data_IF_657423646988
#
_entry.id   IF_657423646988
#
_cell.length_a   1.000
_cell.length_b   1.000
_cell.length_c   1.000
_cell.angle_alpha   90.00
_cell.angle_beta   90.00
_cell.angle_gamma   90.00
#
_symmetry.space_group_name_H-M   'P 1'
#
loop_
_entity.id
_entity.type
_entity.pdbx_description
1 polymer ?
#
# COMPACT_ATOMS: atom_id res chain seq x y z
N UNK A 1 12.02 8.73 12.87
CA UNK A 1 12.40 8.39 12.27
C UNK A 1 12.16 8.88 10.79
N UNK A 2 12.84 8.27 10.10
CA UNK A 2 12.52 8.77 8.42
C UNK A 2 12.38 7.61 7.82
N UNK A 3 11.31 7.49 6.69
CA UNK A 3 10.87 6.88 6.14
C UNK A 3 11.87 6.54 5.01
N UNK A 4 12.47 5.33 4.50
CA UNK A 4 13.20 4.88 3.27
C UNK A 4 13.15 5.99 2.10
N UNK A 5 14.21 6.13 1.46
CA UNK A 5 14.29 7.47 0.27
C UNK A 5 13.31 7.63 -0.66
N UNK A 6 13.75 5.95 -0.67
CA UNK A 6 12.74 4.97 -2.37
C UNK A 6 11.27 4.79 -1.82
N UNK A 7 10.98 4.96 -0.95
CA UNK A 7 9.20 4.85 -0.12
C UNK A 7 9.08 6.63 -0.51
N UNK A 8 9.87 7.16 0.12
CA UNK A 8 9.64 8.54 -0.06
C UNK A 8 9.15 9.40 -1.04
N UNK A 9 10.31 9.02 -2.48
CA UNK A 9 10.13 9.20 -3.65
C UNK A 9 9.29 8.48 -4.66
N UNK A 10 8.68 7.53 -3.85
CA UNK A 10 7.55 6.87 -4.70
C UNK A 10 6.33 7.84 -4.25
N UNK A 11 6.18 7.69 -2.96
CA UNK A 11 5.04 8.49 -2.44
C UNK A 11 5.05 10.01 -3.06
N UNK A 12 5.56 10.75 -3.37
CA UNK A 12 5.86 12.11 -3.75
C UNK A 12 5.40 11.58 -5.36
N UNK A 13 5.77 10.79 -6.09
CA UNK A 13 5.66 10.78 -7.56
C UNK A 13 4.37 9.82 -7.99
N UNK A 14 3.68 9.47 -6.57
CA UNK A 14 2.25 8.63 -7.05
C UNK A 14 1.30 10.14 -6.11
N UNK A 15 1.22 10.53 -5.30
CA UNK A 15 1.06 11.94 -5.06
C UNK A 15 0.64 13.12 -5.88
N UNK A 16 1.37 13.13 -6.72
CA UNK A 16 1.58 14.28 -7.86
C UNK A 16 1.10 13.83 -9.35
N UNK A 17 0.99 12.34 -9.21
CA UNK A 17 0.08 11.79 -9.98
C UNK A 17 -1.57 12.19 -10.29
N UNK A 18 -1.67 12.14 -8.57
CA UNK A 18 -3.07 12.29 -8.38
C UNK A 18 -3.72 13.46 -8.75
N UNK A 19 -2.46 14.61 -8.11
CA UNK A 19 -3.09 15.72 -7.97
C UNK A 19 -2.96 16.24 -9.56
N UNK A 20 -2.38 15.72 -10.53
CA UNK A 20 -2.66 16.16 -11.90
C UNK A 20 -3.72 15.32 -12.19
N UNK A 21 -4.05 14.26 -12.10
CA UNK A 21 -5.56 14.02 -12.32
C UNK A 21 -6.68 14.92 -11.88
N UNK A 22 -6.99 15.29 -11.03
CA UNK A 22 -7.49 16.01 -9.82
C UNK A 22 -8.00 17.58 -10.89
N UNK A 23 -6.74 17.52 -10.96
CA UNK A 23 -6.90 19.30 -11.91
C UNK A 23 -7.16 18.89 -13.55
N UNK A 24 -6.81 17.53 -13.43
CA UNK A 24 -7.56 17.66 -15.60
C UNK A 24 -9.22 17.19 -15.49
N UNK A 25 -9.48 16.64 -14.05
CA UNK A 25 -11.08 15.76 -13.70
C UNK A 25 -11.39 17.12 -13.08
N UNK A 26 -11.00 18.44 -12.61
CA UNK A 26 -11.73 18.39 -12.23
C UNK A 26 -13.51 19.28 -12.44
N UNK A 27 -13.75 19.46 -13.80
CA UNK A 27 -14.84 19.71 -14.36
C UNK A 27 -15.91 18.13 -14.69
N UNK A 28 -15.51 17.30 -14.11
CA UNK A 28 -16.24 16.05 -13.61
C UNK A 28 -16.86 15.83 -12.39
N UNK A 29 -16.00 16.88 -11.43
CA UNK A 29 -16.09 16.80 -9.77
C UNK A 29 -18.03 16.59 -9.48
N UNK A 30 -18.49 17.73 -10.56
CA UNK A 30 -19.75 17.80 -9.90
C UNK A 30 -21.15 16.72 -10.49
N UNK A 31 -20.35 16.09 -11.67
CA UNK A 31 -21.30 14.43 -11.90
C UNK A 31 -20.80 13.59 -11.16
N UNK A 32 -19.54 13.54 -10.23
CA UNK A 32 -19.07 12.56 -9.33
C UNK A 32 -19.53 12.63 -8.21
N UNK A 33 -20.06 13.77 -7.74
CA UNK A 33 -21.03 13.99 -6.54
C UNK A 33 -22.36 13.47 -7.02
N UNK A 34 -23.06 13.94 -8.00
CA UNK A 34 -24.45 13.80 -8.33
C UNK A 34 -24.64 11.98 -8.22
N UNK A 35 -23.52 11.41 -9.02
CA UNK A 35 -23.91 9.87 -9.19
C UNK A 35 -23.74 9.25 -7.19
N UNK A 36 -22.75 9.79 -6.63
CA UNK A 36 -23.23 9.42 -4.93
C UNK A 36 -23.87 10.01 -4.40
N UNK A 37 -24.79 11.09 -4.77
CA UNK A 37 -25.88 11.01 -3.83
C UNK A 37 -27.20 10.06 -4.69
N UNK A 38 -27.07 9.73 -5.71
CA UNK A 38 -28.39 9.03 -6.40
C UNK A 38 -28.15 7.68 -6.54
N UNK A 39 -26.99 6.71 -6.72
CA UNK A 39 -26.52 5.77 -6.27
C UNK A 39 -25.40 5.31 -5.67
N UNK A 40 -25.68 4.44 -4.31
CA UNK A 40 -25.35 4.27 -3.41
C UNK A 40 -24.02 2.85 -4.15
N UNK A 41 -24.28 2.37 -5.06
CA UNK A 41 -23.93 0.98 -5.43
C UNK A 41 -22.23 1.44 -6.19
N UNK A 42 -22.75 0.71 -7.73
CA UNK A 42 -21.32 0.56 -8.06
C UNK A 42 -20.28 1.77 -9.05
N UNK A 43 -21.26 2.88 -9.08
CA UNK A 43 -21.21 4.02 -9.50
C UNK A 43 -19.98 4.70 -8.95
N UNK A 44 -20.09 4.50 -7.65
CA UNK A 44 -19.06 5.84 -6.27
C UNK A 44 -17.71 4.66 -6.48
N UNK A 45 -17.79 2.96 -6.68
CA UNK A 45 -16.64 2.39 -6.95
C UNK A 45 -15.63 3.29 -7.47
N UNK A 46 -15.42 3.92 -8.69
CA UNK A 46 -14.86 4.26 -9.37
C UNK A 46 -13.52 5.81 -8.40
N UNK A 47 -14.35 6.28 -8.40
CA UNK A 47 -14.52 7.52 -7.90
C UNK A 47 -13.80 7.00 -6.03
N UNK A 48 -14.62 6.40 -5.15
CA UNK A 48 -13.56 5.83 -4.04
C UNK A 48 -12.71 5.38 -4.06
N UNK A 49 -12.34 4.48 -5.20
CA UNK A 49 -11.42 3.59 -5.40
C UNK A 49 -9.90 4.73 -5.39
N UNK A 50 -9.98 5.89 -6.40
CA UNK A 50 -9.40 6.75 -6.37
C UNK A 50 -9.05 7.87 -5.28
N UNK A 51 -10.19 7.85 -4.43
CA UNK A 51 -10.01 8.67 -2.94
C UNK A 51 -9.16 7.74 -2.00
N UNK A 52 -9.22 6.32 -2.04
CA UNK A 52 -9.11 5.32 -0.86
C UNK A 52 -7.48 5.08 -1.55
N UNK A 53 -7.12 5.36 -2.43
CA UNK A 53 -5.73 5.28 -3.51
C UNK A 53 -5.25 7.21 -2.43
N UNK A 54 -5.59 7.75 -2.40
CA UNK A 54 -5.30 9.03 -2.09
C UNK A 54 -4.81 9.04 -0.65
N UNK A 55 -6.32 8.83 0.12
CA UNK A 55 -5.99 8.67 1.61
C UNK A 55 -5.21 7.64 2.38
N UNK A 56 -5.07 6.33 1.38
CA UNK A 56 -4.10 5.26 1.98
C UNK A 56 -2.41 5.53 1.63
N UNK A 57 -1.89 6.15 0.55
CA UNK A 57 -1.06 7.09 0.48
C UNK A 57 -0.36 8.24 1.45
N UNK A 58 -1.51 9.40 1.69
CA UNK A 58 -1.02 10.29 2.84
C UNK A 58 -1.10 9.72 3.97
N UNK A 59 -1.40 8.60 4.11
CA UNK A 59 -1.61 8.17 5.66
C UNK A 59 -0.48 6.76 5.78
N UNK A 60 0.04 6.49 4.51
CA UNK A 60 1.44 5.48 4.34
C UNK A 60 2.84 6.25 5.74
N UNK A 61 2.92 7.43 5.81
CA UNK A 61 4.31 7.66 6.25
C UNK A 61 4.09 7.33 7.64
N UNK A 62 2.62 7.25 8.32
CA UNK A 62 2.62 7.35 10.37
C UNK A 62 2.53 5.74 10.01
N UNK A 63 1.63 5.37 8.89
CA UNK A 63 1.47 3.42 9.42
C UNK A 63 3.04 2.91 8.78
N UNK A 64 3.71 3.28 8.23
CA UNK A 64 5.10 2.78 8.23
C UNK A 64 5.54 3.04 9.40
N UNK A 65 5.79 4.24 10.29
CA UNK A 65 6.06 4.47 11.12
C UNK A 65 5.97 3.52 12.27
N UNK A 66 4.37 3.42 12.39
CA UNK A 66 3.72 2.11 13.45
C UNK A 66 4.34 0.57 13.34
N UNK A 67 4.41 0.55 12.08
CA UNK A 67 4.71 -0.63 11.60
C UNK A 67 6.55 -1.04 12.06
N UNK A 68 6.83 0.14 11.84
CA UNK A 68 8.40 -0.65 12.18
C UNK A 68 8.68 -0.08 13.51
N UNK A 69 8.24 0.67 14.38
CA UNK A 69 7.83 0.00 15.51
C UNK A 69 7.71 -0.94 16.43
N UNK A 70 6.43 -1.36 15.82
CA UNK A 70 5.63 -3.00 16.31
C UNK A 70 7.09 -3.54 15.86
N UNK A 71 7.52 -3.82 15.02
CA UNK A 71 8.32 -5.06 14.20
C UNK A 71 9.67 -4.73 14.92
N UNK A 72 10.14 -3.70 14.78
CA UNK A 72 11.56 -3.51 15.37
C UNK A 72 11.38 -3.71 16.98
N UNK A 73 10.46 -3.91 17.87
CA UNK A 73 10.39 -4.02 19.19
C UNK A 73 10.05 -5.30 19.37
N UNK A 74 9.47 -6.31 18.39
CA UNK A 74 9.13 -7.74 18.36
C UNK A 74 10.93 -8.09 18.58
N UNK A 75 11.46 -7.94 17.25
CA UNK A 75 12.79 -8.25 16.67
C UNK A 75 14.39 -7.55 17.45
N UNK A 76 13.56 -6.96 18.10
CA UNK A 76 14.85 -6.44 19.38
C UNK A 76 15.03 -7.78 20.45
N UNK A 77 14.05 -7.84 20.68
CA UNK A 77 14.29 -8.91 22.17
C UNK A 77 14.25 -10.38 21.90
N UNK A 78 14.33 -10.30 20.49
CA UNK A 78 14.17 -12.19 19.81
C UNK A 78 15.37 -12.12 18.61
N UNK A 79 16.36 -13.05 18.56
CA UNK A 79 16.82 -13.61 17.82
C UNK A 79 16.39 -14.56 16.15
N UNK A 80 15.35 -13.49 15.71
CA UNK A 80 14.89 -14.45 14.46
C UNK A 80 15.53 -14.37 13.44
N UNK A 81 15.51 -15.62 12.79
CA UNK A 81 15.97 -15.82 11.17
C UNK A 81 15.20 -15.98 10.57
N UNK A 82 14.56 -14.58 9.57
CA UNK A 82 13.39 -14.45 8.98
C UNK A 82 13.68 -14.59 7.46
N UNK A 83 13.40 -16.16 6.87
CA UNK A 83 13.29 -15.88 5.75
C UNK A 83 12.01 -16.04 4.80
N UNK A 84 10.49 -15.71 5.38
CA UNK A 84 9.79 -15.50 4.49
C UNK A 84 8.65 -14.99 5.11
N UNK A 85 8.22 -13.98 4.63
CA UNK A 85 7.19 -13.06 5.02
C UNK A 85 6.42 -13.36 4.29
N UNK A 86 4.93 -13.28 5.25
CA UNK A 86 3.61 -13.26 4.42
C UNK A 86 2.74 -11.98 5.25
N UNK A 87 3.23 -10.92 4.40
CA UNK A 87 2.11 -9.85 4.50
C UNK A 87 0.73 -9.63 4.29
N UNK A 88 -0.38 -9.88 5.42
CA UNK A 88 -1.62 -10.80 5.11
C UNK A 88 -2.66 -9.11 5.21
N UNK A 89 -3.58 -9.24 4.19
CA UNK A 89 -3.99 -7.26 4.20
C UNK A 89 -2.86 -6.14 3.95
N UNK A 90 -2.38 -6.58 3.28
CA UNK A 90 -1.00 -5.67 2.93
C UNK A 90 -1.49 -4.28 2.74
N UNK A 91 -2.12 -3.40 2.04
CA UNK A 91 -2.64 -2.53 2.00
C UNK A 91 -1.37 -2.25 1.06
N UNK A 92 -1.31 -0.99 0.94
CA UNK A 92 -0.10 -0.36 -0.21
C UNK A 92 1.19 -0.85 0.29
N UNK A 93 1.18 -2.22 1.29
CA UNK A 93 2.34 -2.30 1.52
C UNK A 93 3.51 -1.75 2.91
N UNK A 94 2.87 -1.34 3.37
CA UNK A 94 3.66 -0.06 4.66
C UNK A 94 4.35 -1.25 5.59
N UNK A 95 3.72 -2.61 6.05
CA UNK A 95 4.73 -3.57 6.84
C UNK A 95 5.71 -4.23 6.01
N UNK A 96 5.96 -4.58 4.70
CA UNK A 96 6.37 -5.01 4.04
C UNK A 96 7.81 -3.79 3.72
N UNK A 97 7.61 -2.53 3.59
CA UNK A 97 9.00 -1.55 3.51
C UNK A 97 9.15 -1.67 4.91
N UNK A 98 8.46 -1.61 6.02
CA UNK A 98 8.90 -1.78 7.36
C UNK A 98 10.08 -3.14 7.87
N UNK A 99 9.50 -4.24 7.54
CA UNK A 99 10.59 -5.19 7.74
C UNK A 99 11.81 -5.37 6.98
N UNK A 100 11.35 -4.77 5.82
CA UNK A 100 12.54 -4.58 4.80
C UNK A 100 14.19 -4.00 5.29
N UNK A 101 13.28 -2.82 6.29
CA UNK A 101 14.66 -2.03 6.54
C UNK A 101 14.93 -2.16 7.71
N UNK A 102 14.40 -3.34 8.19
CA UNK A 102 14.80 -4.22 9.66
C UNK A 102 15.15 -5.36 9.75
N UNK A 103 15.46 -6.51 8.59
CA UNK A 103 16.21 -7.37 8.26
C UNK A 103 17.57 -7.33 7.02
N UNK A 104 18.21 -8.02 7.73
CA UNK A 104 19.28 -7.59 6.21
C UNK A 104 19.46 -9.12 5.75
N UNK A 105 19.20 -10.07 5.95
CA UNK A 105 18.65 -11.38 4.42
C UNK A 105 17.69 -11.09 4.04
N UNK A 106 18.22 -10.88 2.52
CA UNK A 106 16.61 -10.32 1.48
C UNK A 106 15.43 -11.55 1.69
N UNK A 107 14.06 -11.22 2.32
CA UNK A 107 13.38 -12.88 2.71
C UNK A 107 12.58 -12.63 1.46
N UNK A 108 12.17 -13.97 1.27
CA UNK A 108 10.77 -14.20 0.37
C UNK A 108 9.88 -13.35 0.69
N UNK A 109 9.18 -12.48 0.07
CA UNK A 109 8.00 -12.10 0.17
C UNK A 109 6.83 -12.14 -0.63
N UNK A 110 5.85 -12.38 0.50
CA UNK A 110 4.36 -12.33 -0.44
C UNK A 110 3.05 -11.54 0.14
N UNK A 111 2.66 -10.47 -0.48
CA UNK A 111 1.65 -9.41 0.00
C UNK A 111 0.23 -10.28 -0.46
N UNK A 112 -0.86 -10.07 0.54
CA UNK A 112 -1.67 -10.74 0.56
C UNK A 112 -2.99 -9.64 0.17
N UNK A 113 -3.40 -9.13 -0.76
CA UNK A 113 -4.71 -8.00 -0.18
C UNK A 113 -6.05 -8.46 -0.96
N UNK A 114 -6.86 -7.66 -0.55
CA UNK A 114 -8.20 -7.73 -1.30
C UNK A 114 -8.43 -6.82 -2.96
N UNK A 115 -8.03 -5.70 -2.18
CA UNK A 115 -8.42 -4.57 -3.12
C UNK A 115 -7.41 -4.70 -4.32
N UNK A 116 -8.13 -4.76 -5.72
CA UNK A 116 -6.88 -4.20 -6.76
C UNK A 116 -6.01 -2.94 -7.01
N UNK A 117 -7.08 -2.25 -6.44
CA UNK A 117 -6.07 -0.87 -6.82
C UNK A 117 -5.40 -0.85 -5.15
N UNK A 118 -5.15 -1.46 -4.49
CA UNK A 118 -4.25 -1.48 -3.44
C UNK A 118 -2.96 -2.25 -3.66
N UNK A 119 -3.55 -3.22 -4.10
CA UNK A 119 -2.26 -4.33 -5.61
C UNK A 119 -1.44 -3.19 -6.19
N UNK A 120 -2.53 -2.63 -6.84
CA UNK A 120 -1.93 -1.79 -8.20
C UNK A 120 -0.81 -1.18 -7.76
N UNK A 121 -1.58 -0.16 -6.66
CA UNK A 121 -0.67 1.14 -5.53
C UNK A 121 0.57 0.44 -5.18
N UNK A 122 0.83 -0.46 -4.46
CA UNK A 122 1.59 -1.07 -3.75
C UNK A 122 2.70 -1.81 -4.91
N UNK A 123 2.57 -2.39 -5.73
CA UNK A 123 3.10 -2.83 -6.88
C UNK A 123 3.97 -1.59 -7.31
N UNK A 124 3.13 -0.77 -7.61
CA UNK A 124 4.28 0.68 -8.55
C UNK A 124 4.67 1.48 -7.26
N UNK A 125 4.59 1.33 -5.99
CA UNK A 125 5.72 1.97 -5.33
C UNK A 125 6.95 1.38 -4.75
N UNK A 126 6.02 0.03 -4.78
CA UNK A 126 8.13 -0.71 -4.30
C UNK A 126 8.70 -1.24 -5.87
N UNK A 127 8.28 -0.71 -7.23
CA UNK A 127 8.72 -1.02 -8.09
C UNK A 127 10.15 0.31 -7.76
N UNK A 128 10.42 1.14 -7.31
CA UNK A 128 10.89 2.01 -6.67
C UNK A 128 12.27 1.80 -5.88
N UNK A 129 12.07 0.24 -5.28
CA UNK A 129 12.97 -0.29 -5.06
C UNK A 129 13.62 -1.92 -5.03
N UNK A 130 14.91 -1.72 -5.37
CA UNK A 130 15.71 -2.85 -5.89
C UNK A 130 15.27 -4.42 -4.39
N UNK A 131 15.25 -3.45 -3.13
CA UNK A 131 14.80 -4.87 -2.71
C UNK A 131 13.43 -5.42 -2.68
N UNK A 132 12.34 -4.84 -3.46
CA UNK A 132 10.96 -5.16 -3.24
C UNK A 132 10.59 -4.87 -4.36
N UNK A 133 11.27 -5.03 -5.26
CA UNK A 133 10.26 -4.89 -6.92
C UNK A 133 9.75 -6.00 -7.16
N UNK A 134 10.31 -6.94 -6.69
CA UNK A 134 10.16 -8.75 -6.68
C UNK A 134 9.37 -9.47 -5.92
N UNK A 135 8.67 -8.57 -5.55
CA UNK A 135 7.70 -9.18 -4.21
C UNK A 135 6.66 -9.51 -4.71
N UNK A 136 6.44 -10.59 -4.72
CA UNK A 136 4.65 -11.15 -4.78
C UNK A 136 3.85 -10.89 -4.37
N UNK A 137 2.75 -10.15 -5.05
CA UNK A 137 1.29 -9.91 -4.36
C UNK A 137 0.33 -10.52 -5.22
N UNK A 138 -0.89 -11.32 -3.71
CA UNK A 138 -1.87 -11.94 -4.56
C UNK A 138 -3.26 -11.49 -3.79
N UNK A 139 -4.20 -11.66 -5.17
CA UNK A 139 -5.59 -11.52 -4.59
C UNK A 139 -5.80 -11.95 -3.67
N UNK A 140 -6.20 -12.02 -2.43
CA UNK A 140 -6.80 -12.58 -1.37
C UNK A 140 -7.61 -11.88 0.16
N UNK A 141 -8.93 -12.37 -0.36
CA UNK A 141 -9.67 -12.07 0.91
C UNK A 141 -9.71 -13.44 1.88
N UNK A 142 -9.05 -12.67 3.36
CA UNK A 142 -8.75 -13.35 4.24
C UNK A 142 -10.03 -14.32 4.87
N UNK A 143 -11.72 -13.46 4.17
CA UNK A 143 -12.67 -14.32 4.53
C UNK A 143 -13.55 -15.47 4.06
N UNK A 144 -12.85 -15.38 3.08
CA UNK A 144 -13.51 -16.06 1.50
C UNK A 144 -12.20 -17.54 0.93
N UNK A 145 -10.96 -17.00 1.18
CA UNK A 145 -9.85 -17.89 0.68
C UNK A 145 -9.06 -18.61 1.65
N UNK A 146 -8.07 -19.03 1.28
CA UNK A 146 -7.46 -20.03 1.57
C UNK A 146 -5.58 -20.00 1.82
N UNK A 147 -4.91 -19.74 2.32
CA UNK A 147 -3.34 -20.02 2.16
C UNK A 147 -2.78 -21.39 2.00
N UNK A 148 -2.30 -21.84 0.98
CA UNK A 148 -2.20 -23.27 0.51
C UNK A 148 -0.42 -22.92 0.46
#
# INVERSE_FOLDING_TARGET
MAIPIDLNRALENQLNQIINMQNINEKAKSISEKYRKNDNDGKRLLTESDEAVAYALSRMPATYEADYSAINKTLENNNFNINTVFDIGAGTGSATWAITELVDNSPNITCFEREDSMIKVGKKLMSYSEKLKNTEWKKFDIVKDEIN
#
